data_IF_884363412684
#
_entry.id   IF_884363412684
#
_cell.length_a   1.000
_cell.length_b   1.000
_cell.length_c   1.000
_cell.angle_alpha   90.00
_cell.angle_beta   90.00
_cell.angle_gamma   90.00
#
_symmetry.space_group_name_H-M   'P 1'
#
loop_
_entity.id
_entity.type
_entity.pdbx_description
1 polymer ?
#
# COMPACT_ATOMS: atom_id res chain seq x y z
N UNK A 1 13.40 17.11 -6.99
CA UNK A 1 13.09 15.80 -6.85
C UNK A 1 12.49 15.19 -8.41
N UNK A 2 13.05 13.48 -8.86
CA UNK A 2 12.15 13.01 -9.60
C UNK A 2 10.50 12.75 -9.42
N UNK A 3 9.93 13.31 -10.26
CA UNK A 3 8.12 13.06 -10.42
C UNK A 3 7.70 11.27 -10.23
N UNK A 4 8.43 10.42 -10.55
CA UNK A 4 8.65 8.96 -10.12
C UNK A 4 9.45 8.50 -8.97
N UNK A 5 10.27 9.25 -8.41
CA UNK A 5 10.24 9.01 -6.81
C UNK A 5 9.15 9.44 -6.19
N UNK A 6 8.61 10.65 -5.88
CA UNK A 6 7.28 11.04 -5.47
C UNK A 6 6.34 10.13 -5.61
N UNK A 7 6.06 10.02 -6.88
CA UNK A 7 4.90 8.85 -6.88
C UNK A 7 5.06 7.23 -6.33
N UNK A 8 6.32 7.27 -6.34
CA UNK A 8 7.11 5.85 -5.78
C UNK A 8 6.61 6.03 -3.91
N UNK A 9 7.47 6.92 -3.64
CA UNK A 9 7.09 7.78 -2.28
C UNK A 9 5.36 8.05 -1.80
N UNK A 10 3.86 8.00 -2.58
CA UNK A 10 2.89 8.37 -2.06
C UNK A 10 2.37 7.44 -2.19
N UNK A 11 2.80 5.87 -2.94
CA UNK A 11 2.35 4.89 -3.09
C UNK A 11 2.34 4.09 -2.14
N UNK A 12 3.70 4.60 -1.60
CA UNK A 12 4.54 3.88 -0.48
C UNK A 12 3.94 4.08 0.65
N UNK A 13 3.71 5.19 0.86
CA UNK A 13 2.87 5.42 2.13
C UNK A 13 1.44 5.45 2.34
N UNK A 14 0.78 4.93 1.17
CA UNK A 14 -0.61 4.86 1.18
C UNK A 14 -0.42 3.24 1.07
N UNK A 15 0.33 2.10 0.84
CA UNK A 15 0.27 0.92 1.00
C UNK A 15 0.86 0.41 2.62
N UNK A 16 1.58 1.45 3.13
CA UNK A 16 1.65 1.46 4.57
C UNK A 16 0.27 1.74 5.68
N UNK A 17 -0.51 2.66 5.34
CA UNK A 17 -1.58 3.14 5.69
C UNK A 17 -2.99 1.88 5.64
N UNK A 18 -2.82 1.69 4.85
CA UNK A 18 -3.68 -0.03 3.82
C UNK A 18 -3.34 -1.00 4.92
N UNK A 19 -2.09 -1.27 4.85
CA UNK A 19 -1.71 -2.33 6.34
C UNK A 19 -2.09 -1.83 7.76
N UNK A 20 -1.70 -0.84 8.57
CA UNK A 20 -2.46 -0.39 9.11
C UNK A 20 -3.52 -0.77 9.63
N UNK A 21 -4.58 0.06 8.54
CA UNK A 21 -5.80 -0.55 8.94
C UNK A 21 -6.10 -1.88 8.73
N UNK A 22 -5.24 -2.97 8.27
CA UNK A 22 -5.93 -4.20 7.95
C UNK A 22 -5.29 -4.94 8.96
N UNK A 23 -4.32 -4.42 10.15
CA UNK A 23 -3.97 -4.90 11.36
C UNK A 23 -5.17 -4.13 12.92
N UNK A 24 -5.91 -3.11 12.43
CA UNK A 24 -6.81 -2.53 13.30
C UNK A 24 -8.11 -3.32 12.68
N UNK A 25 -8.83 -3.88 11.59
CA UNK A 25 -9.43 -4.28 11.29
C UNK A 25 -9.77 -5.97 12.17
N UNK A 26 -8.30 -6.18 12.14
CA UNK A 26 -7.77 -7.84 12.39
C UNK A 26 -7.99 -7.67 13.72
N UNK A 27 -7.96 -6.70 14.74
CA UNK A 27 -7.91 -6.24 16.19
C UNK A 27 -9.51 -6.42 16.80
N UNK A 28 -10.43 -5.49 15.47
CA UNK A 28 -11.74 -5.42 15.65
C UNK A 28 -12.72 -6.59 15.44
N UNK A 29 -11.69 -7.68 14.70
CA UNK A 29 -12.58 -9.40 14.11
C UNK A 29 -12.85 -8.82 12.84
N UNK A 30 -13.18 -7.84 12.12
CA UNK A 30 -13.76 -7.47 10.68
C UNK A 30 -12.42 -8.52 10.03
N UNK A 31 -12.24 -9.73 9.87
CA UNK A 31 -11.66 -10.08 9.00
C UNK A 31 -11.61 -10.13 7.38
N UNK A 32 -12.49 -10.12 6.90
CA UNK A 32 -12.49 -9.55 5.74
C UNK A 32 -12.41 -8.27 5.12
N UNK A 33 -12.31 -7.28 6.18
CA UNK A 33 -11.58 -5.93 5.81
C UNK A 33 -10.09 -6.30 6.27
N UNK A 34 -9.77 -7.17 6.85
CA UNK A 34 -8.27 -7.37 7.05
C UNK A 34 -7.66 -7.84 5.90
N UNK A 35 -8.49 -8.87 5.35
CA UNK A 35 -7.73 -9.30 3.97
C UNK A 35 -8.33 -8.07 2.71
N UNK A 36 -8.79 -7.82 2.43
CA UNK A 36 -9.38 -7.23 1.73
C UNK A 36 -8.09 -5.37 1.45
N UNK A 37 -7.52 -5.28 2.83
CA UNK A 37 -6.71 -4.31 3.31
C UNK A 37 -5.06 -4.84 2.81
N UNK A 38 -5.42 -5.91 3.23
CA UNK A 38 -4.01 -6.85 3.04
C UNK A 38 -3.37 -6.52 1.62
N UNK A 39 -4.39 -7.06 0.68
CA UNK A 39 -4.25 -7.23 -0.82
C UNK A 39 -4.26 -6.01 -1.39
N UNK A 40 -5.13 -4.80 -0.89
CA UNK A 40 -4.95 -3.24 -0.94
C UNK A 40 -3.36 -2.80 -0.68
N UNK A 41 -3.11 -3.42 0.27
CA UNK A 41 -1.19 -2.35 0.57
C UNK A 41 -0.69 -3.19 -0.26
N UNK A 42 -0.51 -4.49 -0.45
CA UNK A 42 0.10 -5.37 -1.45
C UNK A 42 0.46 -4.62 -2.76
N UNK A 43 -0.67 -4.39 -3.23
CA UNK A 43 -0.63 -3.68 -4.54
C UNK A 43 -0.26 -2.48 -4.96
N UNK A 44 -0.62 -1.53 -3.99
CA UNK A 44 0.02 -0.24 -3.61
C UNK A 44 1.71 0.11 -3.52
N UNK A 45 1.76 -0.78 -2.70
CA UNK A 45 3.54 -1.35 -2.76
C UNK A 45 3.92 -1.79 -3.78
N UNK A 46 3.77 -2.42 -4.59
CA UNK A 46 4.28 -3.25 -5.95
C UNK A 46 4.09 -2.00 -6.55
N UNK A 47 3.09 -1.08 -7.04
CA UNK A 47 3.28 -0.49 -7.62
C UNK A 47 3.80 1.34 -7.27
N UNK A 48 3.89 1.55 -6.09
CA UNK A 48 4.95 2.25 -5.72
C UNK A 48 7.11 2.01 -5.90
N UNK A 49 6.80 0.27 -6.28
CA UNK A 49 8.01 0.15 -6.93
C UNK A 49 8.34 0.10 -7.97
N UNK A 50 7.16 -0.18 -8.71
CA UNK A 50 7.58 -0.04 -10.35
C UNK A 50 7.97 1.47 -10.56
N UNK A 51 7.19 2.20 -9.70
CA UNK A 51 7.58 3.99 -10.38
C UNK A 51 8.87 3.80 -10.24
N UNK A 52 9.38 3.44 -8.83
CA UNK A 52 10.54 3.48 -8.37
C UNK A 52 11.84 2.94 -9.85
N UNK A 53 11.15 1.78 -10.39
CA UNK A 53 11.88 0.92 -11.39
C UNK A 53 12.08 2.12 -12.69
N UNK A 54 10.87 3.04 -12.93
CA UNK A 54 10.71 3.43 -13.93
C UNK A 54 9.93 2.19 -14.34
N UNK A 55 8.92 1.63 -14.86
CA UNK A 55 8.63 0.41 -15.14
C UNK A 55 6.60 1.04 -15.42
N UNK A 56 6.23 2.06 -15.00
CA UNK A 56 4.87 2.53 -15.30
C UNK A 56 5.05 4.04 -15.26
#
# INVERSE_FOLDING_TARGET
MDKRLREASRWLRQARRDLDAAKHSLSGGDYEWCAFMCQQAAEKAVKGGLYSLGRV
#
